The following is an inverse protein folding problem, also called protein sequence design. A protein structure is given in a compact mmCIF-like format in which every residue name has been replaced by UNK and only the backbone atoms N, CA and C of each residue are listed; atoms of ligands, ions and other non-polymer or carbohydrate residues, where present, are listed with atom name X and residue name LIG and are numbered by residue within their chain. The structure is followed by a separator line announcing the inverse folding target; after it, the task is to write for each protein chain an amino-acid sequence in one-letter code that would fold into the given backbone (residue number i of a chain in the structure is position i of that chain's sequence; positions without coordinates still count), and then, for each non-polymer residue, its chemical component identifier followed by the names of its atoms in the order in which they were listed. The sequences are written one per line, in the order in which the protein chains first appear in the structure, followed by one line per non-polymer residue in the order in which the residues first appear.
data_IF_600805391623
#
_entry.id   IF_600805391623
#
_cell.length_a   1.000
_cell.length_b   1.000
_cell.length_c   1.000
_cell.angle_alpha   90.00
_cell.angle_beta   90.00
_cell.angle_gamma   90.00
#
_symmetry.space_group_name_H-M   'P 1'
#
loop_
_entity.id
_entity.type
_entity.pdbx_description
1 polymer ?
#
# COMPACT_ATOMS: atom_id res chain seq x y z
N UNK A 1 70.34 30.13 28.70
CA UNK A 1 68.73 30.39 28.66
C UNK A 1 68.35 31.56 27.55
N UNK A 2 68.11 30.42 26.48
CA UNK A 2 67.96 31.32 25.10
C UNK A 2 66.27 32.10 25.48
N UNK A 3 66.31 33.31 25.37
CA UNK A 3 64.81 33.83 25.38
C UNK A 3 63.91 33.57 23.82
N UNK A 4 63.00 33.24 23.72
CA UNK A 4 62.09 33.62 22.16
C UNK A 4 61.86 34.53 21.82
N UNK A 5 62.72 34.99 20.65
CA UNK A 5 62.50 36.19 19.79
C UNK A 5 60.80 36.56 19.33
N UNK A 6 59.97 37.20 19.57
CA UNK A 6 58.66 37.25 19.04
C UNK A 6 58.95 37.63 17.65
N UNK A 7 57.96 36.82 16.98
CA UNK A 7 57.61 37.31 15.74
C UNK A 7 57.75 38.49 15.17
N UNK A 8 57.95 38.38 14.11
CA UNK A 8 57.76 39.86 13.37
C UNK A 8 56.63 40.21 13.14
N UNK A 9 56.84 41.41 12.28
CA UNK A 9 55.18 42.37 12.26
C UNK A 9 54.89 42.00 10.64
N UNK A 10 53.61 41.12 11.24
CA UNK A 10 52.73 40.00 9.97
C UNK A 10 51.84 39.17 9.93
N UNK A 11 50.74 39.46 8.50
CA UNK A 11 49.92 38.32 8.98
C UNK A 11 50.23 36.94 9.67
N UNK A 12 49.14 36.44 10.52
CA UNK A 12 49.15 35.24 11.38
C UNK A 12 47.78 34.69 11.45
N UNK A 13 47.80 33.61 11.10
CA UNK A 13 46.31 32.79 12.00
C UNK A 13 45.62 33.54 13.28
N UNK A 14 44.37 33.86 13.04
CA UNK A 14 43.77 34.24 14.24
C UNK A 14 43.72 33.74 15.60
N UNK A 15 44.28 33.43 16.56
CA UNK A 15 44.37 32.90 17.85
C UNK A 15 43.20 32.93 18.46
N UNK A 16 41.95 33.57 18.26
CA UNK A 16 40.99 33.91 18.77
C UNK A 16 39.82 32.67 18.12
N UNK A 17 40.40 31.90 16.80
CA UNK A 17 39.82 31.11 16.26
C UNK A 17 38.39 31.48 14.87
N UNK A 18 38.37 32.89 14.96
CA UNK A 18 37.75 33.12 13.44
C UNK A 18 37.66 32.97 12.24
N UNK A 19 38.36 31.81 12.06
CA UNK A 19 38.69 31.12 10.66
C UNK A 19 39.60 31.91 9.73
N UNK A 20 40.35 33.19 9.60
CA UNK A 20 41.08 34.38 9.36
C UNK A 20 42.59 34.11 9.89
N UNK A 21 43.14 35.41 9.34
CA UNK A 21 43.90 35.50 10.05
C UNK A 21 43.94 37.01 10.56
N UNK A 22 45.14 37.74 11.56
CA UNK A 22 45.04 38.69 12.30
C UNK A 22 46.52 38.97 12.08
N UNK A 23 46.66 40.42 12.05
CA UNK A 23 47.75 41.18 11.86
C UNK A 23 48.73 41.35 13.27
N UNK A 24 49.65 40.87 13.32
CA UNK A 24 50.47 41.07 14.63
C UNK A 24 51.33 42.35 14.31
N UNK A 25 51.79 43.32 15.20
CA UNK A 25 52.50 44.14 14.37
C UNK A 25 53.89 44.04 15.47
N UNK A 26 54.51 43.22 15.81
CA UNK A 26 55.51 42.84 16.46
C UNK A 26 55.54 42.78 18.33
N UNK A 27 54.93 43.20 18.76
CA UNK A 27 54.26 43.39 20.12
C UNK A 27 52.66 42.89 20.64
N UNK A 28 51.77 43.20 19.67
CA UNK A 28 50.50 42.85 20.20
C UNK A 28 49.69 42.34 19.11
N UNK A 29 48.85 41.87 19.05
CA UNK A 29 47.57 41.41 18.26
C UNK A 29 46.65 42.48 17.92
N UNK A 30 46.46 43.35 16.50
CA UNK A 30 45.94 44.22 16.11
C UNK A 30 44.44 43.89 16.14
N UNK A 31 43.67 44.72 15.23
CA UNK A 31 42.38 44.64 15.50
C UNK A 31 41.75 44.42 13.71
N UNK A 32 42.93 44.32 13.09
CA UNK A 32 43.14 44.25 11.76
C UNK A 32 42.94 42.21 11.56
N UNK A 33 41.32 42.24 10.74
CA UNK A 33 41.40 40.82 10.46
C UNK A 33 41.25 40.89 9.29
N UNK A 34 41.69 39.76 8.00
CA UNK A 34 41.52 39.25 7.12
C UNK A 34 40.66 37.94 6.82
N UNK A 35 40.23 37.67 5.86
CA UNK A 35 40.11 35.81 5.20
C UNK A 35 41.19 35.26 5.32
N UNK A 36 41.26 34.13 5.49
CA UNK A 36 42.75 33.27 4.42
C UNK A 36 42.43 32.92 3.34
N UNK A 37 43.62 32.99 2.73
CA UNK A 37 43.43 33.06 0.86
C UNK A 37 43.12 31.62 0.90
N UNK A 38 43.61 30.57 2.16
CA UNK A 38 44.11 29.46 1.57
C UNK A 38 42.53 28.63 1.88
N UNK A 39 41.60 28.75 2.72
CA UNK A 39 39.96 28.35 2.82
C UNK A 39 39.49 28.10 1.35
N UNK A 40 39.24 26.95 1.03
CA UNK A 40 38.46 27.23 -0.26
C UNK A 40 37.42 27.64 -0.41
N UNK A 41 36.91 28.45 -0.98
CA UNK A 41 35.55 28.89 -1.38
C UNK A 41 34.02 27.87 -1.56
N UNK A 42 33.60 27.67 -1.07
CA UNK A 42 32.45 26.51 -0.95
C UNK A 42 31.85 26.28 -2.56
N UNK A 43 32.44 25.16 -3.19
CA UNK A 43 31.66 25.01 -4.70
C UNK A 43 30.42 25.64 -4.62
N UNK A 44 29.71 25.37 -3.61
CA UNK A 44 27.99 26.05 -3.83
C UNK A 44 28.16 27.69 -3.49
N UNK A 45 29.24 28.18 -3.27
CA UNK A 45 29.00 29.64 -3.46
C UNK A 45 29.72 30.07 -4.35
N UNK A 46 30.89 29.36 -4.72
CA UNK A 46 30.57 29.77 -6.41
C UNK A 46 30.27 29.49 -7.94
N UNK A 47 29.18 28.47 -7.59
CA UNK A 47 27.75 28.18 -8.31
C UNK A 47 27.04 29.15 -8.49
N UNK A 48 26.88 29.89 -6.92
CA UNK A 48 25.75 30.53 -6.76
C UNK A 48 26.14 32.13 -7.45
N UNK A 49 27.44 32.59 -6.96
CA UNK A 49 28.29 33.81 -7.53
C UNK A 49 28.00 33.72 -9.28
N UNK A 50 28.08 32.82 -9.63
CA UNK A 50 28.14 32.73 -11.25
C UNK A 50 26.58 32.83 -11.89
N UNK A 51 25.72 32.02 -11.08
CA UNK A 51 24.50 32.02 -11.59
C UNK A 51 23.74 33.59 -10.96
N UNK A 52 24.52 33.77 -10.18
CA UNK A 52 24.23 35.56 -10.03
C UNK A 52 24.28 36.46 -10.67
N UNK A 53 25.68 36.38 -11.67
CA UNK A 53 26.18 36.90 -12.83
C UNK A 53 25.79 36.82 -14.19
N UNK A 54 25.45 35.41 -14.32
CA UNK A 54 24.46 35.14 -15.71
C UNK A 54 23.23 35.65 -15.20
N UNK A 55 22.06 35.95 -13.74
CA UNK A 55 20.76 36.16 -13.90
C UNK A 55 20.88 38.22 -14.05
N UNK A 56 21.85 38.51 -13.26
CA UNK A 56 22.37 40.21 -13.97
C UNK A 56 22.55 40.54 -15.41
N UNK A 57 22.66 39.53 -16.10
CA UNK A 57 22.90 39.74 -17.80
C UNK A 57 21.76 39.68 -18.39
N UNK A 58 21.17 38.97 -17.90
CA UNK A 58 19.80 38.71 -18.55
C UNK A 58 18.56 39.54 -18.71
N UNK A 59 17.70 40.13 -19.61
CA UNK A 59 16.91 41.66 -19.96
C UNK A 59 15.36 41.56 -18.58
N UNK A 60 15.35 42.67 -17.57
CA UNK A 60 14.74 42.96 -16.77
C UNK A 60 13.51 42.02 -16.72
N UNK A 61 12.63 41.92 -17.91
CA UNK A 61 11.28 41.31 -17.93
C UNK A 61 11.54 39.74 -17.75
N UNK A 62 12.88 39.04 -18.09
CA UNK A 62 13.47 37.72 -18.01
C UNK A 62 13.41 37.26 -16.74
N UNK A 63 13.69 37.81 -15.89
CA UNK A 63 14.42 37.82 -14.01
C UNK A 63 12.98 38.29 -13.61
N UNK A 64 11.96 38.33 -14.41
CA UNK A 64 10.68 38.22 -13.30
C UNK A 64 9.88 36.89 -13.80
N UNK A 65 9.83 36.66 -15.06
CA UNK A 65 9.20 35.61 -15.60
C UNK A 65 9.47 34.46 -15.15
N UNK A 66 10.85 33.86 -15.10
CA UNK A 66 11.43 32.65 -14.89
C UNK A 66 11.05 32.13 -13.30
N UNK A 67 10.76 33.00 -12.07
CA UNK A 67 10.72 32.61 -10.91
C UNK A 67 9.09 32.43 -10.79
N UNK A 68 8.06 33.03 -11.48
CA UNK A 68 6.86 33.01 -11.86
C UNK A 68 6.35 32.04 -12.67
N UNK A 69 7.42 31.83 -13.39
CA UNK A 69 6.74 30.22 -14.01
C UNK A 69 7.64 28.99 -13.40
N UNK A 70 8.45 28.92 -12.75
CA UNK A 70 8.79 28.01 -12.10
C UNK A 70 8.13 27.27 -10.63
N UNK A 71 7.15 28.71 -10.16
CA UNK A 71 6.70 28.70 -9.06
C UNK A 71 4.65 27.92 -9.61
N UNK A 72 4.47 28.44 -10.92
CA UNK A 72 3.53 27.69 -11.55
C UNK A 72 3.67 26.73 -12.28
N UNK A 73 4.80 26.28 -12.83
CA UNK A 73 5.44 24.47 -13.03
C UNK A 73 5.41 23.75 -11.82
N UNK A 74 5.92 24.35 -10.30
CA UNK A 74 5.87 23.45 -9.24
C UNK A 74 4.48 23.08 -8.67
N UNK A 75 3.54 24.85 -8.65
CA UNK A 75 1.72 24.21 -8.27
C UNK A 75 1.09 23.70 -9.21
N UNK A 76 1.62 23.91 -10.45
CA UNK A 76 1.23 22.88 -11.41
C UNK A 76 1.13 21.11 -11.31
N UNK A 77 2.10 21.10 -11.01
CA UNK A 77 3.18 19.99 -10.73
C UNK A 77 2.04 19.26 -9.62
N UNK A 78 2.27 19.96 -8.36
CA UNK A 78 1.86 19.72 -7.07
C UNK A 78 0.12 19.52 -7.07
N UNK A 79 -0.42 20.13 -8.23
CA UNK A 79 -1.75 20.39 -8.39
C UNK A 79 -2.47 18.81 -9.20
N UNK A 80 -1.12 18.38 -10.34
CA UNK A 80 -1.12 17.27 -10.89
C UNK A 80 -1.36 16.38 -9.93
N UNK A 81 -0.04 16.39 -8.95
CA UNK A 81 0.03 14.87 -8.08
C UNK A 81 -0.93 15.07 -7.12
N UNK A 82 -1.68 16.04 -6.91
CA UNK A 82 -2.75 16.05 -5.77
C UNK A 82 -4.38 15.45 -6.44
N UNK A 83 -4.57 16.24 -7.83
CA UNK A 83 -5.63 15.54 -8.70
C UNK A 83 -5.69 14.06 -8.83
N UNK A 84 -4.12 13.52 -9.28
CA UNK A 84 -3.54 12.54 -9.59
C UNK A 84 -3.96 11.39 -8.42
N UNK A 85 -4.65 11.08 -7.11
CA UNK A 85 -4.63 10.63 -5.99
C UNK A 85 -5.23 9.81 -6.31
N UNK A 86 -5.34 8.19 -6.54
CA UNK A 86 -5.70 7.28 -7.88
C UNK A 86 -6.79 7.01 -7.19
N UNK A 87 -7.23 6.96 -6.08
CA UNK A 87 -7.92 6.55 -5.28
C UNK A 87 -9.91 6.60 -4.65
N UNK A 88 -10.30 7.46 -5.52
CA UNK A 88 -11.93 7.10 -5.39
C UNK A 88 -12.87 6.44 -6.76
N UNK A 89 -12.43 6.81 -7.80
CA UNK A 89 -13.19 6.61 -8.92
C UNK A 89 -13.94 4.89 -9.35
N UNK A 90 -12.54 4.33 -8.98
CA UNK A 90 -12.63 2.35 -9.37
C UNK A 90 -13.77 1.81 -8.56
N UNK A 91 -14.65 2.73 -7.39
CA UNK A 91 -15.27 2.06 -6.00
C UNK A 91 -16.53 3.14 -7.08
N UNK A 92 -16.93 3.73 -7.79
CA UNK A 92 -17.88 4.29 -7.71
C UNK A 92 -19.41 3.49 -8.88
N UNK A 93 -18.66 2.11 -9.51
CA UNK A 93 -19.10 1.19 -10.65
C UNK A 93 -19.18 -0.04 -9.62
N UNK A 94 -19.03 -0.21 -8.57
CA UNK A 94 -19.19 -1.45 -8.07
C UNK A 94 -20.36 -1.90 -7.67
N UNK A 95 -20.51 -3.19 -8.02
CA UNK A 95 -22.00 -3.69 -7.93
C UNK A 95 -22.50 -3.58 -6.75
N UNK A 96 -23.95 -3.65 -6.23
CA UNK A 96 -24.62 -3.26 -4.92
C UNK A 96 -24.60 -4.82 -4.39
N UNK A 97 -25.19 -5.73 -5.67
CA UNK A 97 -25.37 -7.25 -5.22
C UNK A 97 -24.80 -7.80 -6.52
N UNK A 98 -24.47 -9.32 -6.48
CA UNK A 98 -24.16 -9.92 -7.39
C UNK A 98 -25.07 -10.82 -7.60
N UNK A 99 -25.61 -11.02 -8.87
CA UNK A 99 -26.59 -12.26 -9.47
C UNK A 99 -25.72 -13.83 -9.40
N UNK A 100 -26.40 -14.72 -8.35
CA UNK A 100 -25.83 -15.94 -8.49
C UNK A 100 -26.71 -17.02 -9.72
N UNK A 101 -25.78 -17.52 -10.41
CA UNK A 101 -26.69 -18.91 -11.09
C UNK A 101 -26.02 -19.90 -10.94
N UNK A 102 -26.48 -21.39 -10.50
CA UNK A 102 -25.68 -22.82 -10.61
C UNK A 102 -25.53 -23.28 -12.08
N UNK A 103 -24.61 -23.21 -11.78
CA UNK A 103 -24.01 -24.24 -12.99
C UNK A 103 -24.54 -25.51 -12.80
N UNK A 104 -24.26 -26.32 -14.15
CA UNK A 104 -24.97 -27.65 -14.55
C UNK A 104 -24.22 -28.74 -13.53
N UNK A 105 -25.10 -29.55 -12.67
CA UNK A 105 -24.59 -30.74 -11.63
C UNK A 105 -25.72 -31.05 -10.73
N UNK A 106 -25.74 -31.35 -9.65
CA UNK A 106 -26.36 -31.72 -8.25
C UNK A 106 -26.77 -30.77 -8.14
N UNK A 107 -28.57 -30.31 -7.54
CA UNK A 107 -28.82 -29.72 -7.22
C UNK A 107 -28.36 -29.65 -5.43
N UNK A 108 -27.61 -28.37 -4.82
CA UNK A 108 -27.43 -28.45 -3.71
C UNK A 108 -28.70 -28.29 -2.65
N UNK A 109 -28.67 -28.50 -0.96
CA UNK A 109 -29.60 -28.02 -0.45
C UNK A 109 -30.22 -26.79 -0.21
N UNK A 110 -31.02 -26.14 0.05
CA UNK A 110 -31.55 -25.35 0.44
C UNK A 110 -30.53 -24.43 1.78
N UNK A 111 -29.99 -25.19 2.56
CA UNK A 111 -29.22 -24.74 3.76
C UNK A 111 -27.65 -23.97 3.05
N UNK A 112 -27.43 -24.75 1.67
CA UNK A 112 -26.24 -24.21 1.07
C UNK A 112 -25.99 -23.72 -0.24
N UNK A 113 -27.59 -22.65 -0.44
CA UNK A 113 -27.73 -22.37 -1.70
C UNK A 113 -27.70 -20.92 -1.17
N UNK A 114 -27.02 -20.02 -2.14
CA UNK A 114 -26.65 -18.73 -1.86
C UNK A 114 -28.23 -18.18 -2.60
N UNK A 115 -28.87 -17.28 -1.38
CA UNK A 115 -30.13 -16.31 -1.51
C UNK A 115 -28.87 -15.04 -2.20
N UNK A 116 -28.03 -14.30 -1.94
CA UNK A 116 -27.79 -13.08 -2.17
C UNK A 116 -26.74 -12.84 -1.55
N UNK A 117 -25.76 -11.89 -2.61
CA UNK A 117 -24.62 -11.66 -2.07
C UNK A 117 -24.14 -10.35 -2.51
N UNK A 118 -24.27 -9.53 -0.81
CA UNK A 118 -24.41 -8.24 -0.84
C UNK A 118 -22.75 -7.34 -1.50
N UNK A 119 -22.65 -6.54 -1.94
CA UNK A 119 -21.13 -5.90 -2.05
C UNK A 119 -20.72 -4.58 -1.65
N UNK A 120 -19.68 -4.34 -1.04
CA UNK A 120 -19.68 -3.23 0.31
C UNK A 120 -18.15 -3.10 -0.28
N UNK A 121 -17.29 -1.00 -0.09
CA UNK A 121 -16.33 -1.18 0.26
C UNK A 121 -16.47 -0.10 1.68
N UNK A 122 -16.35 -1.16 2.99
CA UNK A 122 -16.41 -0.12 4.20
C UNK A 122 -14.90 1.01 4.29
N UNK A 123 -13.73 0.42 3.45
CA UNK A 123 -12.53 1.35 3.59
C UNK A 123 -11.77 0.96 2.02
N UNK A 124 -11.37 2.41 1.91
CA UNK A 124 -10.36 2.48 1.02
C UNK A 124 -9.23 1.17 0.63
N UNK A 125 -9.18 0.53 -0.63
CA UNK A 125 -8.74 -0.81 -1.30
C UNK A 125 -9.22 -1.85 -0.25
N UNK A 126 -10.33 -2.28 0.77
CA UNK A 126 -11.10 -3.32 0.81
C UNK A 126 -12.45 -3.27 0.34
N UNK A 127 -12.61 -5.04 -0.12
CA UNK A 127 -14.06 -5.46 -0.66
C UNK A 127 -14.79 -6.42 0.09
N UNK A 128 -15.94 -5.80 1.01
CA UNK A 128 -16.45 -6.93 1.60
C UNK A 128 -17.84 -7.21 0.96
N UNK A 129 -17.56 -8.70 0.86
CA UNK A 129 -19.07 -9.80 0.47
C UNK A 129 -19.64 -10.11 1.52
N UNK A 130 -21.25 -9.78 1.48
CA UNK A 130 -21.71 -10.62 2.34
C UNK A 130 -22.85 -11.28 1.82
N UNK A 131 -22.30 -13.00 2.01
CA UNK A 131 -23.03 -13.63 1.30
C UNK A 131 -24.53 -14.23 2.05
N UNK A 132 -25.55 -14.33 1.58
CA UNK A 132 -26.91 -14.67 2.39
C UNK A 132 -27.30 -15.80 1.86
N UNK A 133 -27.42 -16.88 2.79
CA UNK A 133 -28.37 -18.58 2.50
C UNK A 133 -29.51 -18.54 2.55
N UNK A 134 -30.24 -19.08 1.88
CA UNK A 134 -31.82 -19.40 1.85
C UNK A 134 -32.10 -19.87 3.37
N UNK A 135 -31.38 -21.21 3.67
CA UNK A 135 -31.66 -21.36 5.24
C UNK A 135 -29.98 -21.12 6.03
N UNK A 136 -30.21 -21.27 7.28
CA UNK A 136 -29.42 -21.22 8.03
C UNK A 136 -28.04 -22.54 7.56
N UNK A 137 -26.84 -21.99 7.99
CA UNK A 137 -25.61 -23.46 6.72
C UNK A 137 -25.28 -24.35 8.15
N UNK A 138 -24.97 -25.24 7.63
CA UNK A 138 -25.09 -26.02 8.70
C UNK A 138 -23.55 -26.00 9.08
N UNK A 139 -23.55 -27.05 10.23
CA UNK A 139 -22.19 -26.84 10.87
C UNK A 139 -21.01 -27.00 10.16
N UNK A 140 -20.09 -26.24 10.39
CA UNK A 140 -18.45 -26.49 10.49
C UNK A 140 -18.41 -28.16 9.79
N UNK A 141 -17.24 -28.46 8.91
CA UNK A 141 -17.08 -29.92 8.58
C UNK A 141 -15.63 -30.31 9.81
N UNK A 142 -15.89 -31.49 10.27
CA UNK A 142 -15.44 -31.83 11.35
C UNK A 142 -14.02 -32.25 10.61
N UNK A 143 -12.76 -31.79 10.93
CA UNK A 143 -11.07 -32.16 10.85
C UNK A 143 -10.49 -31.27 10.24
N UNK A 144 -9.65 -31.64 9.46
CA UNK A 144 -8.34 -30.27 9.33
C UNK A 144 -8.31 -30.48 7.41
N UNK A 145 -6.78 -29.50 6.96
CA UNK A 145 -6.44 -29.15 6.02
C UNK A 145 -5.57 -30.81 6.00
N UNK A 146 -5.07 -31.62 6.63
CA UNK A 146 -3.87 -32.92 6.96
C UNK A 146 -4.99 -34.08 6.57
N UNK A 147 -5.99 -34.05 7.40
CA UNK A 147 -6.93 -35.48 7.20
C UNK A 147 -8.13 -35.29 6.49
N UNK A 148 -8.32 -34.04 5.97
CA UNK A 148 -9.43 -34.09 4.97
C UNK A 148 -10.63 -33.57 6.21
N UNK A 149 -11.82 -32.51 5.66
CA UNK A 149 -13.01 -32.33 6.63
C UNK A 149 -14.22 -33.69 5.66
N UNK A 150 -14.75 -33.98 7.06
CA UNK A 150 -15.90 -34.43 6.93
C UNK A 150 -17.54 -33.60 7.14
N UNK A 151 -18.38 -33.82 6.48
CA UNK A 151 -19.56 -33.33 6.39
C UNK A 151 -19.74 -32.32 5.14
N UNK A 152 -20.40 -30.88 5.63
CA UNK A 152 -20.59 -29.72 4.14
C UNK A 152 -19.57 -29.21 4.11
N UNK A 153 -18.55 -29.28 2.90
CA UNK A 153 -17.40 -28.40 2.72
C UNK A 153 -18.05 -27.50 1.72
N UNK A 154 -17.65 -26.45 2.37
CA UNK A 154 -17.85 -25.19 1.05
C UNK A 154 -16.71 -24.33 0.84
N UNK A 155 -16.16 -24.47 -0.26
CA UNK A 155 -14.72 -23.50 -0.79
C UNK A 155 -14.88 -22.27 -1.35
N UNK A 156 -15.24 -21.44 -0.72
CA UNK A 156 -15.01 -20.01 -1.89
C UNK A 156 -14.13 -19.49 -2.98
N UNK A 157 -13.93 -19.36 -4.09
CA UNK A 157 -13.19 -18.29 -4.47
C UNK A 157 -13.56 -17.09 -4.99
N UNK A 158 -12.83 -15.81 -5.04
CA UNK A 158 -13.03 -14.68 -5.44
C UNK A 158 -12.31 -14.27 -6.64
N UNK A 159 -12.70 -13.95 -7.57
CA UNK A 159 -11.89 -13.33 -8.45
C UNK A 159 -12.32 -12.02 -8.57
N UNK A 160 -11.20 -11.11 -9.17
CA UNK A 160 -11.89 -9.42 -10.39
C UNK A 160 -11.35 -10.13 -11.24
N UNK A 161 -12.23 -9.19 -12.31
CA UNK A 161 -12.33 -9.29 -14.06
C UNK A 161 -11.57 -10.64 -14.33
N UNK A 162 -12.46 -11.73 -13.76
CA UNK A 162 -12.08 -13.04 -14.24
C UNK A 162 -11.00 -13.32 -14.08
N UNK A 163 -10.33 -12.93 -13.15
CA UNK A 163 -8.57 -13.58 -12.53
C UNK A 163 -9.01 -14.07 -11.01
N UNK A 164 -8.99 -15.11 -10.54
CA UNK A 164 -9.11 -15.37 -9.80
C UNK A 164 -8.34 -14.80 -8.25
N UNK A 165 -8.22 -14.69 -7.37
CA UNK A 165 -7.05 -13.88 -6.25
C UNK A 165 -7.28 -14.17 -4.94
N UNK A 166 -8.29 -15.21 -4.81
CA UNK A 166 -8.24 -15.38 -3.02
C UNK A 166 -9.43 -16.70 -3.20
N UNK A 167 -8.50 -17.86 -2.24
CA UNK A 167 -9.46 -19.08 -2.06
C UNK A 167 -9.84 -18.79 -0.16
N UNK A 168 -11.09 -19.75 -0.18
CA UNK A 168 -11.49 -19.92 1.19
C UNK A 168 -12.20 -20.86 1.06
N UNK A 169 -11.56 -21.34 2.52
CA UNK A 169 -12.61 -23.01 2.35
C UNK A 169 -12.41 -23.27 4.25
N UNK A 170 -13.20 -24.13 4.69
CA UNK A 170 -13.21 -24.77 6.20
C UNK A 170 -12.00 -24.16 7.28
N UNK A 171 -11.89 -23.28 8.39
CA UNK A 171 -11.07 -23.70 9.35
C UNK A 171 -11.60 -24.41 9.95
N UNK A 172 -10.29 -25.44 10.60
CA UNK A 172 -10.03 -26.14 11.69
C UNK A 172 -10.68 -25.88 13.10
N UNK A 173 -11.77 -26.39 13.26
CA UNK A 173 -12.01 -26.40 14.49
C UNK A 173 -12.70 -25.24 14.79
N UNK A 174 -13.77 -24.58 14.03
CA UNK A 174 -14.16 -23.47 13.84
C UNK A 174 -15.33 -23.42 12.86
N UNK A 175 -16.37 -22.06 13.01
CA UNK A 175 -17.32 -21.92 12.27
C UNK A 175 -16.96 -20.67 11.13
N UNK A 176 -15.26 -20.20 11.34
CA UNK A 176 -15.49 -19.38 10.26
C UNK A 176 -14.28 -19.86 9.10
N UNK A 177 -13.95 -19.40 7.83
CA UNK A 177 -12.92 -19.62 6.96
C UNK A 177 -11.86 -19.27 6.90
N UNK A 178 -10.75 -19.86 7.05
CA UNK A 178 -9.67 -20.27 6.34
C UNK A 178 -9.44 -19.52 5.39
N UNK A 179 -7.92 -18.67 4.87
CA UNK A 179 -7.86 -18.31 3.42
C UNK A 179 -6.20 -19.47 3.34
N UNK A 180 -6.66 -19.97 2.09
CA UNK A 180 -6.14 -21.50 1.89
C UNK A 180 -5.21 -21.26 0.57
N UNK A 181 -5.50 -19.73 -0.26
CA UNK A 181 -4.89 -19.84 -1.22
C UNK A 181 -5.08 -18.67 -1.77
N UNK A 182 -4.04 -17.65 -1.87
CA UNK A 182 -3.88 -16.87 -2.54
C UNK A 182 -2.79 -16.56 -3.39
N UNK A 183 -3.27 -15.50 -4.81
CA UNK A 183 -2.21 -15.51 -5.63
C UNK A 183 -1.30 -14.24 -5.55
N UNK A 184 -1.25 -13.86 -4.70
CA UNK A 184 -0.08 -12.90 -4.21
C UNK A 184 1.26 -13.39 -3.58
N UNK A 185 1.43 -14.72 -2.91
CA UNK A 185 2.23 -14.64 -1.61
C UNK A 185 2.65 -16.10 -2.24
N UNK A 186 1.46 -16.56 -2.82
CA UNK A 186 1.92 -18.25 -3.37
C UNK A 186 1.85 -19.12 -1.74
N UNK A 187 1.67 -18.60 -0.59
CA UNK A 187 1.69 -19.30 0.29
C UNK A 187 -0.09 -20.22 0.96
N UNK A 188 -0.18 -21.43 1.10
CA UNK A 188 -1.20 -22.39 1.72
C UNK A 188 -2.18 -22.03 2.61
N UNK A 189 -1.86 -21.03 3.20
CA UNK A 189 -2.29 -20.25 4.44
C UNK A 189 -2.21 -18.68 4.64
N UNK A 190 -3.01 -18.04 4.97
CA UNK A 190 -2.79 -16.45 5.27
C UNK A 190 -3.66 -16.41 6.40
N UNK A 191 -2.67 -16.00 7.66
CA UNK A 191 -3.60 -15.42 8.62
C UNK A 191 -4.17 -14.07 8.34
N UNK A 192 -6.05 -14.56 9.12
CA UNK A 192 -6.27 -13.04 9.06
C UNK A 192 -5.86 -12.13 10.09
N UNK A 193 -6.90 -11.16 9.24
CA UNK A 193 -6.31 -9.79 10.11
C UNK A 193 -7.77 -8.79 10.20
N UNK A 194 -7.75 -7.55 10.55
CA UNK A 194 -9.08 -6.85 10.41
C UNK A 194 -9.96 -6.53 9.32
N UNK A 195 -8.91 -6.48 8.29
CA UNK A 195 -9.06 -6.36 6.95
C UNK A 195 -9.57 -7.25 5.80
N UNK A 196 -8.69 -8.11 6.28
CA UNK A 196 -8.63 -9.60 5.52
C UNK A 196 -9.24 -10.51 5.88
N UNK A 197 -10.70 -11.32 6.58
CA UNK A 197 -10.73 -12.19 7.32
C UNK A 197 -11.82 -13.03 6.76
N UNK A 198 -12.66 -13.73 6.81
CA UNK A 198 -13.64 -14.68 6.21
C UNK A 198 -14.67 -15.69 7.62
N UNK A 199 -15.74 -14.69 8.20
CA UNK A 199 -16.09 -15.26 9.02
C UNK A 199 -18.35 -15.38 8.91
N UNK A 200 -18.16 -16.10 9.61
CA UNK A 200 -20.10 -16.33 9.94
C UNK A 200 -20.34 -15.39 11.03
N UNK A 201 -21.19 -14.57 10.28
CA UNK A 201 -21.80 -13.46 11.15
C UNK A 201 -22.96 -13.55 12.26
N UNK A 202 -24.11 -14.51 11.12
CA UNK A 202 -25.32 -15.56 11.52
C UNK A 202 -25.37 -16.58 11.13
N UNK A 203 -26.24 -17.30 11.94
CA UNK A 203 -26.91 -18.78 11.18
C UNK A 203 -26.69 -18.74 9.76
N UNK A 204 -27.23 -17.84 8.72
CA UNK A 204 -27.47 -18.14 7.65
C UNK A 204 -26.24 -17.03 6.54
N UNK A 205 -25.73 -16.19 7.15
CA UNK A 205 -24.81 -15.01 6.85
C UNK A 205 -23.38 -15.35 6.57
N UNK A 206 -22.30 -15.27 5.70
CA UNK A 206 -21.45 -15.29 5.92
C UNK A 206 -20.64 -14.00 5.38
N UNK A 207 -19.52 -13.11 6.09
CA UNK A 207 -19.35 -11.77 5.78
C UNK A 207 -17.48 -12.23 5.16
N UNK A 208 -16.77 -12.12 4.11
CA UNK A 208 -15.39 -11.99 3.79
C UNK A 208 -15.39 -10.58 3.28
N UNK A 209 -14.29 -10.22 4.05
CA UNK A 209 -13.41 -8.91 4.39
C UNK A 209 -11.98 -9.23 3.42
N UNK A 210 -11.99 -8.42 2.12
CA UNK A 210 -10.49 -8.63 1.50
C UNK A 210 -9.46 -7.48 1.50
N UNK A 211 -8.25 -7.30 1.98
CA UNK A 211 -7.86 -6.04 1.61
C UNK A 211 -7.17 -6.45 0.09
N UNK A 212 -7.62 -5.81 -0.99
CA UNK A 212 -6.78 -6.04 -2.25
C UNK A 212 -5.87 -6.11 -2.80
N UNK A 213 -4.96 -4.69 -1.58
CA UNK A 213 -3.10 -4.46 -2.09
C UNK A 213 -3.39 -6.12 -1.55
N UNK A 214 -2.99 -6.24 -0.46
CA UNK A 214 -2.17 -7.60 0.31
C UNK A 214 -2.43 -9.09 -0.42
N UNK A 215 -3.59 -8.94 -1.29
CA UNK A 215 -4.03 -9.67 -2.27
C UNK A 215 -3.37 -9.77 -3.43
N UNK A 216 -2.63 -8.70 -3.24
CA UNK A 216 -1.91 -8.75 -5.27
C UNK A 216 -2.99 -8.02 -6.51
N UNK A 217 -3.94 -7.36 -5.95
CA UNK A 217 -4.84 -6.33 -6.53
C UNK A 217 -4.79 -5.21 -6.40
N UNK A 218 -3.91 -4.11 -6.93
CA UNK A 218 -3.71 -2.96 -6.56
C UNK A 218 -3.86 -2.36 -7.93
N UNK A 219 -4.29 -0.77 -8.37
CA UNK A 219 -4.49 -0.26 -9.35
C UNK A 219 -5.20 -0.78 -10.32
N UNK A 220 -6.36 -1.00 -10.21
CA UNK A 220 -7.42 -1.75 -11.33
C UNK A 220 -8.52 -2.27 -10.85
N UNK A 221 -9.59 -1.94 -11.78
CA UNK A 221 -10.86 -1.87 -11.18
C UNK A 221 -11.32 -2.74 -10.81
N UNK A 222 -12.17 -2.97 -10.25
CA UNK A 222 -12.94 -3.81 -9.46
C UNK A 222 -14.34 -4.41 -9.82
N UNK A 223 -14.19 -5.36 -10.09
CA UNK A 223 -15.12 -6.69 -10.40
C UNK A 223 -15.33 -7.42 -10.05
N UNK A 224 -15.76 -7.66 -8.99
CA UNK A 224 -15.72 -8.92 -8.02
C UNK A 224 -16.43 -10.36 -8.50
N UNK A 225 -16.49 -11.58 -8.52
CA UNK A 225 -17.38 -12.75 -8.81
C UNK A 225 -16.83 -13.42 -7.69
N UNK A 226 -17.73 -13.99 -6.95
CA UNK A 226 -17.57 -15.24 -6.16
C UNK A 226 -18.44 -16.39 -7.24
N UNK A 227 -17.57 -17.82 -6.38
CA UNK A 227 -17.87 -18.59 -6.81
C UNK A 227 -17.69 -19.78 -5.36
N UNK A 228 -18.83 -20.25 -5.51
CA UNK A 228 -19.11 -21.40 -4.37
C UNK A 228 -19.13 -22.83 -4.88
N UNK A 229 -18.28 -23.52 -4.41
CA UNK A 229 -18.19 -24.93 -4.60
C UNK A 229 -18.68 -25.76 -3.10
N UNK A 230 -18.97 -26.44 -3.35
CA UNK A 230 -19.93 -27.31 -2.16
C UNK A 230 -19.86 -28.20 -2.22
N UNK A 231 -19.78 -29.46 -1.60
CA UNK A 231 -19.63 -30.76 -1.30
C UNK A 231 -19.85 -31.75 0.01
N UNK A 232 -20.53 -32.77 0.03
CA UNK A 232 -20.49 -33.28 1.10
C UNK A 232 -19.56 -34.60 1.26
N UNK A 233 -18.88 -34.58 2.53
CA UNK A 233 -17.89 -35.81 2.32
C UNK A 233 -18.17 -36.46 3.50
N UNK A 234 -18.19 -37.97 3.53
CA UNK A 234 -17.97 -38.78 4.65
C UNK A 234 -16.90 -39.11 4.82
N UNK A 235 -16.38 -40.00 6.22
CA UNK A 235 -15.46 -40.27 6.47
C UNK A 235 -14.27 -41.23 5.10
N UNK A 236 -14.95 -42.11 4.55
CA UNK A 236 -14.17 -42.76 3.62
C UNK A 236 -13.96 -42.00 2.58
N UNK A 237 -14.74 -41.37 1.67
CA UNK A 237 -14.41 -40.13 0.54
C UNK A 237 -15.70 -39.10 0.47
N UNK A 238 -15.68 -38.52 -0.62
CA UNK A 238 -16.62 -37.27 -1.11
C UNK A 238 -17.74 -38.39 -1.78
N UNK A 239 -18.85 -37.78 -1.34
CA UNK A 239 -19.98 -38.85 -1.39
C UNK A 239 -20.89 -38.16 -2.43
N UNK A 240 -21.15 -36.58 -2.40
CA UNK A 240 -21.52 -35.97 -3.19
C UNK A 240 -20.99 -34.60 -3.58
N UNK A 241 -20.88 -34.20 -5.43
CA UNK A 241 -20.33 -32.88 -5.35
C UNK A 241 -21.32 -32.06 -5.83
N UNK A 242 -21.93 -30.62 -5.31
CA UNK A 242 -22.99 -29.88 -5.85
C UNK A 242 -22.60 -29.26 -7.18
N UNK A 243 -23.21 -28.69 -7.60
CA UNK A 243 -23.67 -27.59 -8.61
C UNK A 243 -22.85 -26.65 -7.83
N UNK A 244 -21.81 -25.45 -9.08
CA UNK A 244 -21.23 -24.29 -8.24
C UNK A 244 -21.89 -23.60 -8.80
N UNK A 245 -22.19 -22.48 -8.03
CA UNK A 245 -22.82 -21.31 -7.63
C UNK A 245 -21.85 -19.93 -7.90
N UNK A 246 -22.27 -19.68 -9.04
CA UNK A 246 -21.28 -18.30 -9.50
C UNK A 246 -21.94 -16.80 -9.61
N UNK A 247 -21.51 -16.01 -8.84
CA UNK A 247 -22.75 -15.02 -8.40
C UNK A 247 -21.45 -13.37 -8.83
N UNK A 248 -21.77 -12.75 -10.00
CA UNK A 248 -21.26 -11.85 -10.69
C UNK A 248 -22.30 -10.56 -10.86
#
# INVERSE_FOLDING_TARGET
MTAPTAPPAAWYPDPDGSGGQRYWDGEHWTKHRRPDPSVPRSRLAAFADGVRRAWFGLPAALRLVLPIALVLIVAGVGFIFWTQSPRDDDWARLPRQLNCRLQEGPKPPDSITVASVAVKHPRAGVLELVIRFVQPLPHSPTGSHASGFVGYVLDYSVANNGKKFVELGPEEDTDDLSINSTLATGEASMRPDRDTNARRIAPDTMQIMLELKRLGVDNQRVVPELTLESQFNTPSTTTVEFAKQVCR
#
